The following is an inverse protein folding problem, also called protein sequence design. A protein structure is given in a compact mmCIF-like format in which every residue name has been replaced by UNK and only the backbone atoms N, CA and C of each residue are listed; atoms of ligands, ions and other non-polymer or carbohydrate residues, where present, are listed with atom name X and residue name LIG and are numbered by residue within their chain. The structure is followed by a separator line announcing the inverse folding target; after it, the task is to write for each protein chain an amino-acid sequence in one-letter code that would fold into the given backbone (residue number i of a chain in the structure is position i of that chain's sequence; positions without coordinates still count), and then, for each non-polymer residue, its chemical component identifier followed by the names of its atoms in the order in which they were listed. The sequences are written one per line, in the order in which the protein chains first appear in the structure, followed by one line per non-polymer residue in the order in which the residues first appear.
data_IF_440759540056
#
_entry.id   IF_440759540056
#
_cell.length_a   1.000
_cell.length_b   1.000
_cell.length_c   1.000
_cell.angle_alpha   90.00
_cell.angle_beta   90.00
_cell.angle_gamma   90.00
#
_symmetry.space_group_name_H-M   'P 1'
#
loop_
_entity.id
_entity.type
_entity.pdbx_description
1 polymer ?
#
# COMPACT_ATOMS: atom_id res chain seq x y z
N UNK A 1 -7.29 58.59 41.35
CA UNK A 1 -7.73 58.83 39.53
C UNK A 1 -6.44 58.60 38.82
N UNK A 2 -5.01 58.97 39.08
CA UNK A 2 -3.73 58.05 38.05
C UNK A 2 -3.62 56.92 38.08
N UNK A 3 -3.86 56.20 39.08
CA UNK A 3 -3.84 54.61 39.52
C UNK A 3 -4.79 53.68 38.17
N UNK A 4 -5.92 54.52 37.76
CA UNK A 4 -6.84 53.53 37.31
C UNK A 4 -6.19 53.63 35.94
N UNK A 5 -5.91 54.81 34.96
CA UNK A 5 -5.14 55.09 33.86
C UNK A 5 -3.84 53.98 33.72
N UNK A 6 -3.02 54.07 34.82
CA UNK A 6 -2.38 53.29 34.74
C UNK A 6 -1.83 51.58 34.14
N UNK A 7 -3.08 51.02 34.91
CA UNK A 7 -3.70 49.75 34.96
C UNK A 7 -4.69 49.39 32.87
N UNK A 8 -5.10 50.34 32.88
CA UNK A 8 -6.09 50.76 31.55
C UNK A 8 -4.72 50.98 30.50
N UNK A 9 -3.36 51.51 30.61
CA UNK A 9 -2.62 51.63 29.76
C UNK A 9 -1.49 50.47 29.79
N UNK A 10 -1.34 49.70 30.68
CA UNK A 10 -1.07 48.20 30.76
C UNK A 10 -1.33 47.18 30.25
N UNK A 11 -3.11 46.92 30.33
CA UNK A 11 -4.00 46.38 29.23
C UNK A 11 -3.41 46.26 28.22
N UNK A 12 -3.79 47.18 27.99
CA UNK A 12 -3.65 47.72 26.23
C UNK A 12 -2.32 47.12 25.67
N UNK A 13 -1.42 47.79 26.67
CA UNK A 13 -0.05 47.51 26.10
C UNK A 13 0.25 46.02 26.14
N UNK A 14 -0.22 45.21 26.52
CA UNK A 14 -0.47 43.71 27.32
C UNK A 14 -1.08 43.19 25.66
N UNK A 15 -2.25 43.35 25.24
CA UNK A 15 -3.22 43.06 24.02
C UNK A 15 -2.40 43.20 22.81
N UNK A 16 -1.98 44.50 22.88
CA UNK A 16 -0.86 45.14 21.33
C UNK A 16 0.01 43.87 21.40
N UNK A 17 1.42 43.57 22.11
CA UNK A 17 2.33 43.03 22.27
C UNK A 17 2.17 41.49 21.95
N UNK A 18 0.94 40.65 22.41
CA UNK A 18 0.23 39.75 22.16
C UNK A 18 0.01 39.64 20.70
N UNK A 19 -0.47 40.52 20.26
CA UNK A 19 -1.11 40.43 18.83
C UNK A 19 -0.41 40.66 17.89
N UNK A 20 0.85 41.36 17.61
CA UNK A 20 2.04 41.37 16.89
C UNK A 20 2.83 40.25 17.15
N UNK A 21 2.98 39.93 18.26
CA UNK A 21 3.88 38.51 18.43
C UNK A 21 3.22 37.36 17.60
N UNK A 22 1.84 37.29 17.97
CA UNK A 22 0.95 36.18 17.22
C UNK A 22 1.20 36.28 15.62
N UNK A 23 0.88 37.62 15.03
CA UNK A 23 1.25 38.35 13.15
C UNK A 23 2.53 37.69 12.93
N UNK A 24 3.23 37.90 13.75
CA UNK A 24 4.87 38.02 13.31
C UNK A 24 5.13 36.16 12.87
N UNK A 25 4.54 35.67 14.43
CA UNK A 25 4.61 34.03 14.54
C UNK A 25 3.94 33.54 12.97
N UNK A 26 2.45 34.10 12.40
CA UNK A 26 1.87 33.48 11.72
C UNK A 26 2.40 34.10 10.57
N UNK A 27 3.53 35.26 9.96
CA UNK A 27 3.61 35.73 8.97
C UNK A 27 5.42 34.72 8.58
N UNK A 28 5.70 34.07 9.90
CA UNK A 28 6.85 32.98 9.37
C UNK A 28 6.97 31.89 9.38
N UNK A 29 5.43 31.17 9.93
CA UNK A 29 5.20 29.83 9.54
C UNK A 29 4.45 29.82 7.75
N UNK A 30 3.68 30.13 7.82
CA UNK A 30 2.68 30.84 6.73
C UNK A 30 3.73 30.02 4.86
N UNK A 31 4.94 30.43 5.32
CA UNK A 31 6.17 30.05 3.65
C UNK A 31 6.31 28.80 4.49
N UNK A 32 6.75 28.57 5.38
CA UNK A 32 6.76 27.20 5.30
C UNK A 32 5.81 25.69 5.57
N UNK A 33 4.66 26.57 5.80
CA UNK A 33 3.68 25.45 5.92
C UNK A 33 3.12 25.13 4.70
N UNK A 34 3.20 25.70 3.63
CA UNK A 34 3.10 25.25 1.93
C UNK A 34 4.10 24.78 1.53
N UNK A 35 5.25 24.13 1.46
CA UNK A 35 5.88 23.41 1.21
C UNK A 35 6.66 22.13 2.32
N UNK A 36 6.03 22.13 3.24
CA UNK A 36 6.03 21.26 4.68
C UNK A 36 4.62 20.07 4.15
N UNK A 37 3.45 20.56 3.41
CA UNK A 37 2.32 20.02 3.27
C UNK A 37 2.42 19.55 1.75
N UNK A 38 3.07 20.14 1.27
CA UNK A 38 3.39 19.72 -0.49
C UNK A 38 4.59 18.49 0.00
N UNK A 39 5.56 18.47 0.40
CA UNK A 39 6.23 17.36 0.75
C UNK A 39 5.65 16.28 1.48
N UNK A 40 4.78 16.24 2.15
CA UNK A 40 3.97 15.24 2.76
C UNK A 40 3.08 14.66 2.06
N UNK A 41 2.55 15.42 1.42
CA UNK A 41 1.15 15.08 0.23
C UNK A 41 2.18 13.99 -0.78
N UNK A 42 3.51 14.71 -1.60
CA UNK A 42 4.28 13.87 -2.63
C UNK A 42 4.22 12.69 -1.50
N UNK A 43 5.17 12.68 -0.42
CA UNK A 43 5.52 11.47 0.45
C UNK A 43 4.35 10.53 0.27
N UNK A 44 3.10 10.55 0.67
CA UNK A 44 2.35 9.60 1.31
C UNK A 44 1.72 9.44 -1.03
N UNK A 45 1.94 9.99 -1.55
CA UNK A 45 1.38 9.77 -2.79
C UNK A 45 2.41 8.67 -3.74
N UNK A 46 4.08 8.58 -3.36
CA UNK A 46 5.23 7.97 -3.29
C UNK A 46 4.59 6.54 -2.46
N UNK A 47 5.15 6.77 -1.41
CA UNK A 47 4.70 5.61 -0.24
C UNK A 47 3.40 4.85 -1.11
N UNK A 48 2.13 5.38 -1.03
CA UNK A 48 0.88 4.55 -1.87
C UNK A 48 1.36 4.00 -3.13
N UNK A 49 2.14 4.52 -4.25
CA UNK A 49 2.20 4.45 -4.98
C UNK A 49 3.28 3.33 -5.05
N UNK A 50 4.25 3.09 -4.10
CA UNK A 50 4.82 2.26 -3.55
C UNK A 50 4.77 0.93 -3.82
N UNK A 51 3.54 1.28 -2.33
CA UNK A 51 3.38 0.08 -1.75
C UNK A 51 2.02 -0.27 -2.86
N UNK A 52 1.77 0.21 -3.40
CA UNK A 52 0.32 -0.63 -4.86
C UNK A 52 1.23 -1.60 -5.89
N UNK A 53 2.30 -0.60 -5.88
CA UNK A 53 3.41 -1.22 -6.91
C UNK A 53 4.19 -2.38 -6.62
N UNK A 54 4.64 -2.68 -4.90
CA UNK A 54 4.84 -3.62 -4.33
C UNK A 54 3.77 -4.78 -4.02
N UNK A 55 2.54 -4.22 -4.06
CA UNK A 55 1.59 -5.66 -3.88
C UNK A 55 1.07 -5.94 -5.25
N UNK A 56 1.41 -5.37 -6.38
CA UNK A 56 1.39 -5.45 -7.33
C UNK A 56 2.60 -6.76 -8.10
N UNK A 57 3.18 -6.10 -7.79
CA UNK A 57 4.77 -6.86 -7.79
C UNK A 57 4.61 -8.34 -7.18
N UNK A 58 4.20 -8.63 -6.22
CA UNK A 58 3.96 -9.57 -4.74
C UNK A 58 2.78 -10.47 -5.65
N UNK A 59 1.99 -9.76 -6.09
CA UNK A 59 0.73 -10.22 -6.68
C UNK A 59 0.70 -10.85 -7.68
N UNK A 60 1.83 -10.66 -8.67
CA UNK A 60 2.65 -10.54 -10.25
C UNK A 60 3.42 -11.90 -9.92
N UNK A 61 4.46 -11.93 -8.80
CA UNK A 61 4.78 -12.77 -8.09
C UNK A 61 4.27 -14.17 -7.77
N UNK A 62 3.17 -14.08 -6.75
CA UNK A 62 2.16 -15.14 -6.51
C UNK A 62 1.56 -15.21 -7.84
N UNK A 63 1.12 -14.63 -8.46
CA UNK A 63 0.40 -14.27 -9.79
C UNK A 63 1.09 -15.38 -11.26
N UNK A 64 2.90 -15.45 -10.64
CA UNK A 64 3.68 -15.90 -12.01
C UNK A 64 4.10 -17.26 -11.21
N UNK A 65 3.98 -17.39 -10.14
CA UNK A 65 3.41 -18.78 -9.46
C UNK A 65 2.57 -19.16 -10.02
N UNK A 66 1.49 -18.86 -10.18
CA UNK A 66 0.15 -19.74 -11.00
C UNK A 66 0.57 -20.01 -12.25
N UNK A 67 1.12 -18.87 -13.00
CA UNK A 67 1.18 -19.32 -14.48
C UNK A 67 2.59 -20.49 -14.98
N UNK A 68 3.00 -20.66 -13.82
CA UNK A 68 3.68 -21.91 -13.53
C UNK A 68 3.86 -23.38 -12.73
N UNK A 69 1.93 -23.25 -12.57
CA UNK A 69 1.41 -24.29 -12.29
C UNK A 69 0.79 -25.14 -13.60
N UNK A 70 1.48 -26.31 -14.08
CA UNK A 70 1.47 -27.14 -15.34
C UNK A 70 -0.05 -28.23 -15.05
N UNK A 71 -0.53 -27.68 -14.29
CA UNK A 71 -2.19 -28.53 -13.82
C UNK A 71 -2.74 -28.53 -14.57
N UNK A 72 -3.01 -27.30 -15.43
CA UNK A 72 -4.12 -26.20 -16.22
C UNK A 72 -3.94 -27.38 -17.66
N UNK A 73 -2.29 -27.76 -17.91
CA UNK A 73 -2.06 -28.62 -19.28
C UNK A 73 -2.56 -30.17 -18.87
N UNK A 74 -2.83 -30.87 -17.74
CA UNK A 74 -2.87 -32.12 -17.08
C UNK A 74 -4.07 -33.09 -17.28
N UNK A 75 -3.66 -34.17 -17.96
CA UNK A 75 -4.94 -34.86 -18.61
C UNK A 75 -5.73 -35.23 -17.36
N UNK A 76 -5.53 -35.21 -16.29
CA UNK A 76 -6.14 -35.41 -14.96
C UNK A 76 -6.74 -34.42 -14.14
N UNK A 77 -6.79 -33.24 -14.74
CA UNK A 77 -7.71 -32.14 -14.30
C UNK A 77 -9.27 -31.63 -14.86
N UNK A 78 -9.82 -32.50 -13.93
CA UNK A 78 -11.30 -31.86 -13.86
C UNK A 78 -11.99 -30.57 -13.55
N UNK A 79 -11.24 -29.73 -13.16
CA UNK A 79 -11.72 -28.46 -12.98
C UNK A 79 -12.65 -28.61 -12.38
N UNK A 80 -13.30 -29.21 -11.32
CA UNK A 80 -14.34 -29.37 -10.23
C UNK A 80 -13.51 -28.95 -9.22
N UNK A 81 -14.84 -28.04 -8.53
CA UNK A 81 -14.28 -27.48 -7.24
C UNK A 81 -14.15 -28.26 -6.19
N UNK A 82 -15.01 -29.62 -5.68
CA UNK A 82 -14.98 -30.67 -5.00
C UNK A 82 -13.34 -31.53 -5.18
N UNK A 83 -13.19 -32.07 -6.50
CA UNK A 83 -12.60 -32.86 -7.00
C UNK A 83 -11.30 -32.07 -8.03
N UNK A 84 -10.12 -31.58 -8.05
CA UNK A 84 -9.06 -30.88 -8.50
C UNK A 84 -8.08 -31.60 -9.22
N UNK A 85 -8.10 -32.68 -8.55
CA UNK A 85 -7.17 -33.82 -9.34
C UNK A 85 -7.36 -35.34 -8.59
N UNK A 86 -8.16 -36.04 -9.08
CA UNK A 86 -7.96 -37.51 -8.62
C UNK A 86 -7.35 -38.37 -7.96
N UNK A 87 -5.47 -37.86 -8.51
CA UNK A 87 -4.34 -38.97 -8.55
C UNK A 87 -3.99 -38.58 -6.83
N UNK A 88 -4.50 -36.79 -7.11
CA UNK A 88 -3.63 -36.32 -5.24
C UNK A 88 -4.62 -35.03 -5.08
N UNK A 89 -5.67 -35.12 -4.17
CA UNK A 89 -6.40 -33.61 -4.02
C UNK A 89 -5.77 -33.13 -2.68
N UNK A 90 -4.48 -33.42 -1.98
CA UNK A 90 -4.40 -32.27 -0.93
C UNK A 90 -3.13 -31.93 -1.94
N UNK A 91 -2.82 -31.82 -2.97
CA UNK A 91 -1.54 -30.89 -3.36
C UNK A 91 -1.80 -30.21 -4.57
N UNK A 92 -2.80 -30.26 -5.18
CA UNK A 92 -3.76 -30.03 -5.97
C UNK A 92 -3.72 -27.81 -6.66
N UNK A 93 -3.33 -27.14 -6.61
CA UNK A 93 -3.09 -25.90 -6.70
C UNK A 93 -2.16 -25.22 -5.83
N UNK A 94 -1.51 -26.21 -5.36
CA UNK A 94 -0.24 -25.32 -4.35
C UNK A 94 1.02 -25.48 -5.07
N UNK A 95 2.05 -25.28 -4.42
CA UNK A 95 3.45 -24.74 -4.65
C UNK A 95 4.26 -26.34 -4.50
N UNK A 96 3.49 -26.95 -4.29
CA UNK A 96 3.85 -28.88 -3.92
C UNK A 96 3.52 -29.77 -5.53
N UNK A 97 2.73 -28.85 -6.18
CA UNK A 97 2.05 -29.43 -7.61
C UNK A 97 3.23 -28.75 -8.50
N UNK A 98 4.16 -28.19 -8.31
CA UNK A 98 5.18 -27.27 -9.47
C UNK A 98 6.27 -28.66 -9.91
N UNK A 99 6.49 -29.56 -9.02
CA UNK A 99 7.36 -31.42 -9.09
C UNK A 99 6.17 -32.33 -9.25
N UNK A 100 5.00 -32.25 -9.49
CA UNK A 100 4.40 -33.88 -9.47
C UNK A 100 4.95 -34.46 -9.97
N UNK A 101 5.09 -35.72 -9.06
CA UNK A 101 5.82 -37.14 -10.07
C UNK A 101 4.71 -37.84 -11.27
N UNK A 102 3.65 -37.54 -10.66
CA UNK A 102 2.38 -38.02 -11.74
C UNK A 102 1.92 -37.04 -13.03
N UNK A 103 2.74 -35.89 -13.16
CA UNK A 103 2.45 -35.18 -14.45
C UNK A 103 2.38 -35.77 -15.79
N UNK A 104 1.15 -35.72 -16.85
CA UNK A 104 1.01 -36.45 -17.92
C UNK A 104 0.55 -34.95 -18.62
N UNK A 105 1.29 -34.51 -19.67
CA UNK A 105 0.92 -33.52 -20.60
C UNK A 105 -0.26 -33.29 -21.32
N UNK A 106 -1.21 -32.79 -21.73
CA UNK A 106 -2.34 -32.83 -23.00
C UNK A 106 -1.47 -33.04 -24.59
N UNK A 107 -0.04 -33.82 -24.60
CA UNK A 107 0.36 -33.94 -26.49
C UNK A 107 -0.26 -35.14 -26.72
N UNK A 108 -0.96 -34.89 -27.86
CA UNK A 108 -1.56 -35.91 -28.97
C UNK A 108 -0.48 -36.70 -30.00
N UNK A 109 0.65 -37.50 -29.09
CA UNK A 109 1.13 -38.10 -29.73
C UNK A 109 2.51 -38.92 -28.84
N UNK A 110 1.55 -40.35 -28.40
CA UNK A 110 2.61 -41.79 -27.86
C UNK A 110 1.82 -42.05 -27.08
N UNK A 111 0.82 -43.58 -27.53
CA UNK A 111 1.73 -44.69 -27.91
C UNK A 111 2.77 -44.94 -28.37
N UNK A 112 3.80 -45.01 -27.52
CA UNK A 112 4.38 -46.49 -27.30
C UNK A 112 4.93 -46.88 -25.72
#
# INVERSE_FOLDING_TARGET
MEQEKKDIVGQRTKVIIMLEFLRTIIQSIQPFLVPTCFVLAWGLFILITWSIVAALRDTVKQAKQMHQIPCADCIFFTGDYHLKCPVQPTIALSEAAINCPDYRSCHPNSSL
#
